data_IF_300995237188
#
_entry.id   IF_300995237188
#
_cell.length_a   1.000
_cell.length_b   1.000
_cell.length_c   1.000
_cell.angle_alpha   90.00
_cell.angle_beta   90.00
_cell.angle_gamma   90.00
#
_symmetry.space_group_name_H-M   'P 1'
#
loop_
_entity.id
_entity.type
_entity.pdbx_description
1 polymer ?
#
# COMPACT_ATOMS: atom_id res chain seq x y z
N UNK A 1 1.85 -4.78 -21.05
CA UNK A 1 1.45 -5.41 -19.59
C UNK A 1 0.29 -4.71 -18.60
N UNK A 2 -0.78 -5.77 -18.08
CA UNK A 2 -1.70 -5.02 -17.59
C UNK A 2 -1.21 -4.28 -16.62
N UNK A 3 -1.06 -3.29 -16.09
CA UNK A 3 -0.88 -2.84 -14.74
C UNK A 3 -1.88 -3.14 -13.82
N UNK A 4 -1.75 -3.56 -12.62
CA UNK A 4 -2.42 -4.21 -11.50
C UNK A 4 -3.54 -2.65 -10.96
N UNK A 5 -4.87 -2.80 -10.72
CA UNK A 5 -5.25 -1.47 -9.96
C UNK A 5 -4.87 -1.18 -8.97
N UNK A 6 -4.19 0.21 -8.39
CA UNK A 6 -3.76 0.62 -7.25
C UNK A 6 -4.88 0.33 -6.34
N UNK A 7 -4.61 -0.10 -5.23
CA UNK A 7 -5.67 -0.11 -3.96
C UNK A 7 -5.18 0.98 -3.12
N UNK A 8 -5.93 2.22 -2.89
CA UNK A 8 -5.43 3.15 -1.70
C UNK A 8 -5.99 2.86 -0.37
N UNK A 9 -5.69 3.13 0.84
CA UNK A 9 -6.12 3.37 1.97
C UNK A 9 -7.00 4.27 2.00
N UNK A 10 -8.19 4.28 2.43
CA UNK A 10 -8.79 5.24 2.86
C UNK A 10 -9.63 5.10 4.37
N UNK A 11 -9.12 4.77 4.51
CA UNK A 11 -9.09 4.53 6.07
C UNK A 11 -9.28 3.50 7.38
N UNK A 12 -9.81 3.04 7.55
CA UNK A 12 -10.28 1.99 8.85
C UNK A 12 -11.58 1.80 9.05
N UNK A 13 -12.54 0.38 9.66
CA UNK A 13 -13.82 0.20 9.68
C UNK A 13 -13.50 -1.37 10.74
N UNK A 14 -14.53 -1.35 11.09
CA UNK A 14 -15.18 -2.76 12.27
C UNK A 14 -15.36 -3.81 11.26
N UNK A 15 -14.57 -5.12 11.29
CA UNK A 15 -14.69 -5.89 11.00
C UNK A 15 -16.22 -6.43 11.45
N UNK A 16 -17.11 -7.34 10.71
CA UNK A 16 -18.75 -7.52 9.98
C UNK A 16 -18.22 -9.11 11.08
N UNK A 17 -17.64 -9.89 11.41
CA UNK A 17 -17.53 -10.86 12.34
C UNK A 17 -16.50 -11.36 13.04
N UNK A 18 -15.24 -10.16 13.46
CA UNK A 18 -15.21 -10.12 14.74
C UNK A 18 -14.48 -9.16 15.45
N UNK A 19 -15.18 -7.74 14.68
CA UNK A 19 -14.97 -6.92 15.44
C UNK A 19 -14.08 -5.83 15.65
N UNK A 20 -12.97 -6.37 14.93
CA UNK A 20 -11.54 -5.56 15.08
C UNK A 20 -11.65 -4.38 13.71
N UNK A 21 -10.85 -3.37 14.29
CA UNK A 21 -10.13 -2.49 13.15
C UNK A 21 -9.49 -2.96 11.91
N UNK A 22 -9.66 -2.88 10.82
CA UNK A 22 -9.40 -3.41 9.52
C UNK A 22 -9.27 -2.36 8.69
N UNK A 23 -8.21 -2.06 7.55
CA UNK A 23 -8.02 -1.02 6.93
C UNK A 23 -8.54 -1.04 5.89
N UNK A 24 -9.56 0.08 5.75
CA UNK A 24 -10.66 0.42 4.38
C UNK A 24 -9.92 0.62 3.13
N UNK A 25 -10.14 -0.36 2.41
CA UNK A 25 -8.91 -0.01 0.59
C UNK A 25 -10.37 0.39 -0.03
N UNK A 26 -9.70 1.21 -0.89
CA UNK A 26 -10.34 1.65 -2.34
C UNK A 26 -9.81 1.75 -3.44
N UNK A 27 -10.24 0.88 -4.29
CA UNK A 27 -9.52 0.82 -6.06
C UNK A 27 -9.56 1.98 -6.69
N UNK A 28 -9.10 1.90 -8.14
CA UNK A 28 -9.35 3.39 -8.62
C UNK A 28 -10.22 3.24 -9.39
N UNK A 29 -11.13 2.27 -9.36
CA UNK A 29 -12.98 1.98 -10.10
C UNK A 29 -13.67 2.17 -8.90
N UNK A 30 -13.19 2.84 -7.84
CA UNK A 30 -14.28 2.88 -6.69
C UNK A 30 -14.61 1.66 -5.59
N UNK A 31 -14.32 0.70 -5.74
CA UNK A 31 -14.41 -0.70 -5.29
C UNK A 31 -14.01 -0.80 -3.82
N UNK A 32 -15.25 -0.91 -2.79
CA UNK A 32 -14.71 -0.78 -1.59
C UNK A 32 -13.92 -1.85 -1.13
N UNK A 33 -12.76 -2.70 -0.34
CA UNK A 33 -12.33 -3.58 -0.17
C UNK A 33 -12.07 -3.81 1.55
N UNK A 34 -12.30 -4.45 2.26
CA UNK A 34 -12.14 -4.74 3.24
C UNK A 34 -11.95 -6.30 3.84
N UNK A 35 -11.00 -6.64 3.72
CA UNK A 35 -9.89 -7.96 4.07
C UNK A 35 -9.37 -7.73 5.49
N UNK A 36 -10.50 -8.79 6.38
CA UNK A 36 -9.91 -8.51 7.85
C UNK A 36 -8.69 -9.97 7.86
N UNK A 37 -7.80 -9.33 8.25
CA UNK A 37 -6.29 -10.25 8.35
C UNK A 37 -6.23 -11.29 9.75
N UNK A 38 -7.59 -11.12 10.51
CA UNK A 38 -7.41 -12.05 11.65
C UNK A 38 -8.41 -13.54 11.45
N UNK A 39 -9.44 -13.01 11.04
CA UNK A 39 -10.41 -13.82 10.52
C UNK A 39 -10.57 -14.24 9.29
N UNK A 40 -9.68 -13.73 8.54
CA UNK A 40 -9.32 -13.89 7.14
C UNK A 40 -11.24 -13.84 6.23
N UNK A 41 -12.28 -12.84 6.56
CA UNK A 41 -13.28 -12.71 6.20
C UNK A 41 -13.12 -11.42 4.40
N UNK A 42 -13.16 -11.83 3.68
CA UNK A 42 -12.87 -11.50 2.57
C UNK A 42 -14.43 -10.39 2.03
N UNK A 43 -14.39 -9.02 2.32
CA UNK A 43 -15.42 -8.43 1.74
C UNK A 43 -15.00 -7.23 1.13
N UNK A 44 -15.76 -7.21 -0.22
CA UNK A 44 -15.92 -6.46 -1.30
C UNK A 44 -17.19 -6.16 -1.89
N UNK A 45 -17.10 -4.51 -1.64
CA UNK A 45 -18.22 -4.11 -2.84
C UNK A 45 -17.94 -3.19 -3.49
N UNK A 46 -18.24 -3.51 -4.52
CA UNK A 46 -18.98 -2.29 -6.07
C UNK A 46 -19.49 -1.08 -5.42
N UNK A 47 -18.80 -0.08 -6.20
CA UNK A 47 -19.78 1.43 -6.32
C UNK A 47 -20.87 1.36 -6.87
N UNK A 48 -21.48 2.02 -6.33
CA UNK A 48 -23.02 2.44 -6.51
C UNK A 48 -24.13 0.90 -5.91
N UNK A 49 -23.37 -0.19 -5.55
CA UNK A 49 -24.07 -1.12 -4.14
C UNK A 49 -24.77 -0.87 -3.49
N UNK A 50 -25.77 -1.04 -2.89
CA UNK A 50 -26.60 -0.82 -1.29
C UNK A 50 -24.98 -1.41 -0.21
N UNK A 51 -24.58 -2.39 -0.37
CA UNK A 51 -23.56 -3.07 0.30
C UNK A 51 -22.27 -1.88 0.26
N UNK A 52 -21.77 -1.19 -1.04
CA UNK A 52 -21.02 -0.12 -0.90
C UNK A 52 -21.39 1.01 0.05
N UNK A 53 -22.49 1.78 -0.24
CA UNK A 53 -23.58 2.71 0.65
C UNK A 53 -23.06 2.18 2.19
N UNK A 54 -23.59 1.02 2.65
CA UNK A 54 -23.86 0.73 4.27
C UNK A 54 -22.60 0.32 4.56
N UNK A 55 -21.44 0.15 3.38
CA UNK A 55 -20.07 -0.49 4.49
C UNK A 55 -18.62 0.87 3.96
N UNK A 56 -19.54 2.41 3.63
CA UNK A 56 -18.77 3.16 3.46
C UNK A 56 -19.09 4.14 4.50
N UNK A 57 -20.58 4.22 5.06
CA UNK A 57 -20.62 4.88 6.21
C UNK A 57 -20.53 4.47 7.54
N UNK A 58 -19.49 2.94 7.47
CA UNK A 58 -19.27 2.55 8.96
C UNK A 58 -17.51 2.76 8.47
N UNK A 59 -17.16 3.25 7.30
CA UNK A 59 -15.67 3.85 7.39
C UNK A 59 -14.91 5.09 8.34
N UNK A 60 -14.44 4.66 8.94
CA UNK A 60 -13.42 6.20 9.91
C UNK A 60 -12.87 6.41 8.91
N UNK A 61 -13.03 7.60 8.06
CA UNK A 61 -11.80 8.31 6.88
C UNK A 61 -10.83 8.77 7.80
N UNK A 62 -9.55 8.69 7.57
CA UNK A 62 -8.41 9.15 8.00
C UNK A 62 -8.98 10.78 7.39
N UNK A 63 -9.21 11.71 8.36
CA UNK A 63 -9.11 13.55 7.92
C UNK A 63 -7.84 13.21 6.94
N UNK A 64 -7.64 13.98 5.57
CA UNK A 64 -6.63 14.13 5.12
C UNK A 64 -5.36 14.82 5.85
N UNK A 65 -4.52 14.33 5.58
CA UNK A 65 -3.14 15.62 6.68
C UNK A 65 -3.71 16.84 5.47
N UNK A 66 -3.78 18.25 5.84
CA UNK A 66 -3.40 19.28 5.50
C UNK A 66 -2.89 19.29 4.73
N UNK A 67 -2.74 19.77 3.36
CA UNK A 67 -1.35 20.35 2.31
C UNK A 67 -0.96 20.96 3.12
N UNK A 68 1.09 20.56 3.51
CA UNK A 68 1.48 21.61 3.91
C UNK A 68 2.04 22.46 2.93
N UNK A 69 1.63 23.54 3.63
CA UNK A 69 2.10 24.73 2.64
C UNK A 69 3.39 25.33 3.16
N UNK A 70 3.72 24.83 3.75
CA UNK A 70 5.58 24.81 3.93
C UNK A 70 6.38 24.28 3.58
N UNK A 71 7.04 24.09 2.88
CA UNK A 71 8.71 24.18 1.86
C UNK A 71 8.45 25.41 1.15
N UNK A 72 8.89 26.42 0.73
CA UNK A 72 9.93 27.13 -0.10
C UNK A 72 11.49 26.87 0.52
N UNK A 73 12.58 26.72 -0.84
CA UNK A 73 13.65 26.32 -0.73
C UNK A 73 13.99 25.16 0.06
N UNK A 74 14.50 24.99 -1.23
CA UNK A 74 16.26 24.16 -1.09
C UNK A 74 17.33 24.89 -0.28
N UNK A 75 18.09 24.17 0.37
CA UNK A 75 19.47 24.18 -0.04
C UNK A 75 20.54 23.26 -0.12
N UNK A 76 20.94 23.54 -1.11
CA UNK A 76 22.41 22.72 -1.06
C UNK A 76 23.17 21.01 -0.61
N UNK A 77 23.40 20.36 -2.05
CA UNK A 77 23.75 18.92 -1.89
C UNK A 77 25.08 18.99 -0.89
N UNK A 78 24.73 17.79 -0.02
CA UNK A 78 25.80 16.95 0.55
C UNK A 78 26.85 15.97 -0.69
N UNK A 79 28.26 16.20 0.26
CA UNK A 79 29.08 15.32 -0.91
C UNK A 79 28.85 14.39 -0.84
N UNK A 80 29.33 13.67 -2.04
CA UNK A 80 28.75 12.09 -2.28
C UNK A 80 30.33 11.30 -1.70
N UNK A 81 29.32 10.21 -0.50
CA UNK A 81 30.73 9.55 0.12
C UNK A 81 30.64 8.44 -1.40
N UNK A 82 32.31 8.15 -1.43
CA UNK A 82 32.47 7.62 -2.38
C UNK A 82 32.48 5.62 -1.99
N UNK A 83 31.39 5.04 -2.10
CA UNK A 83 31.03 3.80 -2.00
C UNK A 83 32.27 2.96 -2.24
N UNK A 84 32.90 2.51 -1.75
CA UNK A 84 34.47 1.49 -1.77
C UNK A 84 33.50 0.20 -2.85
N UNK A 85 34.46 0.37 -3.95
CA UNK A 85 34.25 -0.58 -4.78
C UNK A 85 33.56 -2.11 -4.63
N UNK A 86 32.70 -2.59 -5.08
CA UNK A 86 32.41 -3.66 -4.86
C UNK A 86 33.02 -5.29 -5.02
N UNK A 87 33.93 -5.46 -4.43
CA UNK A 87 34.51 -6.85 -4.48
C UNK A 87 33.33 -7.88 -5.38
N UNK A 88 33.92 -8.08 -6.54
CA UNK A 88 33.11 -9.17 -6.86
C UNK A 88 32.93 -10.58 -6.58
N UNK A 89 32.63 -10.65 -5.71
CA UNK A 89 31.76 -11.98 -5.11
C UNK A 89 31.31 -12.91 -6.27
N UNK A 90 32.48 -13.82 -7.02
CA UNK A 90 31.43 -15.17 -7.51
C UNK A 90 30.43 -15.42 -7.08
N UNK A 91 28.98 -15.29 -7.66
CA UNK A 91 28.05 -16.36 -6.62
C UNK A 91 27.87 -17.59 -7.15
N UNK A 92 27.79 -17.89 -5.90
CA UNK A 92 27.72 -19.74 -5.75
C UNK A 92 26.81 -20.18 -6.96
N UNK A 93 26.14 -19.52 -7.82
CA UNK A 93 25.29 -20.41 -8.60
C UNK A 93 26.82 -20.02 -10.29
N UNK A 94 27.57 -19.07 -10.18
CA UNK A 94 28.45 -19.29 -10.88
C UNK A 94 29.41 -20.26 -11.16
N UNK A 95 30.03 -20.70 -9.69
CA UNK A 95 30.61 -21.97 -9.24
C UNK A 95 29.79 -23.52 -10.06
N UNK A 96 28.78 -23.38 -9.54
CA UNK A 96 27.45 -24.75 -9.65
C UNK A 96 27.55 -25.08 -11.03
N UNK A 97 27.40 -24.11 -11.94
CA UNK A 97 27.20 -23.48 -13.21
C UNK A 97 27.72 -24.06 -14.51
N UNK A 98 29.57 -24.03 -13.99
CA UNK A 98 30.60 -24.70 -14.65
C UNK A 98 30.76 -23.16 -15.79
N UNK A 99 30.31 -22.14 -16.09
CA UNK A 99 30.61 -21.10 -16.64
C UNK A 99 31.59 -20.20 -15.96
N UNK A 100 32.93 -20.89 -16.74
CA UNK A 100 34.36 -20.18 -16.10
C UNK A 100 34.77 -19.16 -17.06
#
# INVERSE_FOLDING_TARGET
MKTRPTKTIIGTAECSCCGREIPARESETGTLNLSCQWCDLPLYAKKGTEAHKLLMARVKRKAEPEPDATHPHQPAALPAEVKPAARAARSAFDILSGRV
#
